data_IF_729338780888
#
_entry.id   IF_729338780888
#
_cell.length_a   1.000
_cell.length_b   1.000
_cell.length_c   1.000
_cell.angle_alpha   90.00
_cell.angle_beta   90.00
_cell.angle_gamma   90.00
#
_symmetry.space_group_name_H-M   'P 1'
#
loop_
_entity.id
_entity.type
_entity.pdbx_description
1 polymer ?
#
# COMPACT_ATOMS: atom_id res chain seq x y z
N UNK A 1 -23.96 -9.20 -21.08
CA UNK A 1 -23.81 -9.28 -19.56
C UNK A 1 -22.39 -9.03 -19.33
N UNK A 2 -21.28 -9.99 -19.68
CA UNK A 2 -19.71 -9.70 -19.28
C UNK A 2 -19.35 -8.47 -19.56
N UNK A 3 -19.53 -7.71 -20.79
CA UNK A 3 -18.87 -6.35 -21.14
C UNK A 3 -19.54 -5.11 -20.42
N UNK A 4 -20.57 -5.21 -19.84
CA UNK A 4 -21.05 -4.30 -18.94
C UNK A 4 -20.18 -4.46 -17.49
N UNK A 5 -20.37 -5.65 -16.99
CA UNK A 5 -19.87 -5.95 -15.49
C UNK A 5 -18.33 -5.03 -15.88
N UNK A 6 -17.12 -5.54 -16.99
CA UNK A 6 -15.96 -5.33 -17.28
C UNK A 6 -16.10 -3.21 -16.95
N UNK A 7 -16.85 -2.93 -17.80
CA UNK A 7 -16.77 -1.53 -17.79
C UNK A 7 -16.95 -0.94 -16.11
N UNK A 8 -18.36 -1.49 -15.53
CA UNK A 8 -18.21 -1.15 -15.07
C UNK A 8 -17.16 -1.47 -13.26
N UNK A 9 -16.66 -2.54 -13.60
CA UNK A 9 -15.35 -2.80 -12.71
C UNK A 9 -14.10 -1.66 -12.88
N UNK A 10 -14.57 -1.57 -14.57
CA UNK A 10 -13.33 -0.38 -15.12
C UNK A 10 -13.19 1.33 -14.32
N UNK A 11 -15.13 1.23 -14.52
CA UNK A 11 -15.60 2.75 -14.09
C UNK A 11 -15.32 2.60 -12.04
N UNK A 12 -15.26 1.87 -11.49
CA UNK A 12 -14.98 2.15 -10.37
C UNK A 12 -13.83 1.83 -9.52
N UNK A 13 -12.27 0.83 -10.78
CA UNK A 13 -11.66 1.31 -10.24
C UNK A 13 -11.04 2.74 -10.78
N UNK A 14 -11.26 3.45 -11.42
CA UNK A 14 -10.28 4.18 -12.30
C UNK A 14 -11.38 5.63 -11.29
N UNK A 15 -12.43 5.47 -10.66
CA UNK A 15 -13.10 6.46 -9.45
C UNK A 15 -12.46 6.30 -8.66
N UNK A 16 -12.45 5.20 -7.81
CA UNK A 16 -11.78 4.90 -6.48
C UNK A 16 -9.97 5.33 -6.53
N UNK A 17 -9.44 5.12 -7.25
CA UNK A 17 -8.13 5.17 -7.86
C UNK A 17 -7.52 6.98 -8.12
N UNK A 18 -8.60 7.07 -9.00
CA UNK A 18 -8.26 8.76 -9.54
C UNK A 18 -8.99 9.82 -8.38
N UNK A 19 -9.80 9.44 -7.05
CA UNK A 19 -10.44 10.14 -6.11
C UNK A 19 -9.22 9.85 -5.22
N UNK A 20 -8.73 8.96 -4.85
CA UNK A 20 -7.79 8.66 -4.08
C UNK A 20 -6.69 9.43 -4.30
N UNK A 21 -6.32 9.49 -5.35
CA UNK A 21 -5.35 10.26 -5.80
C UNK A 21 -5.01 11.97 -5.94
N UNK A 22 -6.36 12.57 -5.95
CA UNK A 22 -7.26 13.78 -5.91
C UNK A 22 -6.85 14.18 -4.33
N UNK A 23 -7.43 13.54 -3.60
CA UNK A 23 -7.21 13.33 -2.02
C UNK A 23 -5.80 13.28 -1.57
N UNK A 24 -4.85 12.93 -1.62
CA UNK A 24 -3.20 12.48 -1.53
C UNK A 24 -3.05 14.11 -2.29
N UNK A 25 -3.01 14.55 -3.45
CA UNK A 25 -2.49 15.47 -3.93
C UNK A 25 -2.72 16.93 -2.95
N UNK A 26 -3.98 17.01 -2.51
CA UNK A 26 -4.70 17.96 -2.05
C UNK A 26 -3.82 18.24 -0.38
N UNK A 27 -3.86 16.72 0.54
CA UNK A 27 -2.95 16.67 2.08
C UNK A 27 -1.76 16.79 1.72
N UNK A 28 -0.91 16.54 0.37
CA UNK A 28 0.16 16.97 0.27
C UNK A 28 0.40 18.60 -0.17
N UNK A 29 -0.27 19.47 0.13
CA UNK A 29 -0.18 20.76 0.13
C UNK A 29 0.32 21.08 1.74
N UNK A 30 -0.46 20.56 2.50
CA UNK A 30 0.04 20.96 4.00
C UNK A 30 0.71 19.67 4.61
N UNK A 31 0.59 18.51 4.70
CA UNK A 31 1.28 17.35 5.03
C UNK A 31 2.45 17.06 4.09
N UNK A 32 3.78 16.34 4.93
CA UNK A 32 4.73 16.30 4.06
C UNK A 32 4.43 14.80 3.75
N UNK A 33 5.17 14.41 2.47
CA UNK A 33 4.58 13.30 1.61
C UNK A 33 4.82 11.99 2.42
N UNK A 34 6.25 12.00 2.86
CA UNK A 34 7.02 10.58 3.95
C UNK A 34 5.77 10.20 4.86
N UNK A 35 5.33 11.43 5.38
CA UNK A 35 4.41 11.60 6.95
C UNK A 35 3.01 10.70 6.32
N UNK A 36 2.55 11.37 5.39
CA UNK A 36 1.28 10.73 4.75
C UNK A 36 1.47 9.57 4.58
N UNK A 37 2.49 9.15 3.40
CA UNK A 37 2.37 8.09 3.23
C UNK A 37 2.92 6.72 4.45
N UNK A 38 3.49 7.08 5.40
CA UNK A 38 3.47 6.64 6.79
C UNK A 38 2.58 6.44 7.54
N UNK A 39 1.19 6.75 7.49
CA UNK A 39 0.33 6.93 8.34
C UNK A 39 -0.75 5.82 7.30
N UNK A 40 -0.37 5.57 6.02
CA UNK A 40 -1.17 4.76 5.43
C UNK A 40 -0.70 3.55 5.74
N UNK A 41 0.81 3.55 5.79
CA UNK A 41 1.08 1.88 6.06
C UNK A 41 0.93 1.65 7.51
N UNK A 42 0.74 2.67 8.62
CA UNK A 42 0.66 2.48 10.11
C UNK A 42 -0.63 2.17 10.44
N UNK A 43 -1.49 2.30 9.41
CA UNK A 43 -2.93 2.43 9.99
C UNK A 43 -3.39 0.45 8.90
N UNK A 44 -2.88 0.67 7.88
CA UNK A 44 -2.77 -0.83 7.38
C UNK A 44 -2.16 -1.90 7.68
N UNK A 45 -0.65 -1.53 8.08
CA UNK A 45 -0.35 -2.70 8.31
C UNK A 45 -0.76 -3.67 9.89
N UNK A 46 -1.40 -3.12 10.79
CA UNK A 46 -1.96 -3.81 11.84
C UNK A 46 -3.17 -4.55 11.41
N UNK A 47 -4.02 -4.06 10.40
CA UNK A 47 -4.76 -4.94 9.97
C UNK A 47 -4.54 -6.29 8.88
N UNK A 48 -3.14 -5.78 8.08
CA UNK A 48 -2.77 -7.16 7.96
C UNK A 48 -1.97 -8.25 8.28
N UNK A 49 -1.69 -7.69 9.26
CA UNK A 49 -1.14 -8.36 10.44
C UNK A 49 -2.03 -9.63 11.09
N UNK A 50 -3.03 -8.70 11.50
CA UNK A 50 -4.22 -9.36 12.36
C UNK A 50 -4.91 -10.61 11.17
N UNK A 51 -5.23 -10.27 10.13
CA UNK A 51 -5.30 -11.20 8.83
C UNK A 51 -4.59 -12.42 8.60
N UNK A 52 -3.09 -11.62 8.73
CA UNK A 52 -2.34 -12.89 8.20
C UNK A 52 -1.78 -13.64 10.01
N UNK A 53 -2.43 -13.71 10.79
CA UNK A 53 -2.54 -14.21 12.10
C UNK A 53 -3.46 -15.07 12.27
N UNK A 54 -5.35 -14.34 12.05
CA UNK A 54 -6.31 -15.56 11.98
C UNK A 54 -6.09 -16.33 10.59
N UNK A 55 -5.47 -15.98 9.70
CA UNK A 55 -5.07 -17.10 9.07
C UNK A 55 -3.92 -17.63 8.85
N UNK A 56 -3.16 -18.01 9.87
CA UNK A 56 -1.78 -18.77 10.24
C UNK A 56 -0.69 -18.45 9.06
N UNK A 57 -0.59 -17.29 8.30
CA UNK A 57 0.21 -17.52 7.24
C UNK A 57 1.42 -16.46 8.24
N UNK A 58 2.82 -17.17 7.86
CA UNK A 58 4.01 -16.58 8.61
C UNK A 58 4.61 -15.63 8.08
N UNK A 59 4.31 -14.57 9.37
CA UNK A 59 4.52 -12.91 8.41
C UNK A 59 6.23 -12.82 8.88
N UNK A 60 7.04 -13.75 8.81
CA UNK A 60 8.44 -13.31 8.70
C UNK A 60 9.15 -14.77 8.29
N UNK A 61 10.18 -14.20 7.07
CA UNK A 61 11.31 -15.09 6.56
C UNK A 61 11.25 -16.22 7.54
N UNK A 62 11.65 -17.33 7.06
CA UNK A 62 13.16 -18.68 7.26
C UNK A 62 13.91 -17.55 8.50
N UNK A 63 14.41 -18.40 9.19
CA UNK A 63 15.59 -17.60 10.17
C UNK A 63 17.08 -17.09 8.96
N UNK A 64 16.99 -17.81 7.87
CA UNK A 64 18.37 -17.69 7.42
C UNK A 64 18.04 -16.67 6.20
N UNK A 65 16.59 -15.78 5.74
CA UNK A 65 16.46 -15.06 5.03
C UNK A 65 16.04 -13.77 5.36
N UNK A 66 16.23 -13.45 6.90
CA UNK A 66 15.62 -12.68 7.31
C UNK A 66 16.39 -11.16 6.85
N UNK A 67 17.47 -11.50 6.25
CA UNK A 67 18.44 -9.68 5.82
C UNK A 67 17.74 -9.73 4.69
N UNK A 68 17.42 -10.49 4.07
CA UNK A 68 17.12 -10.88 2.59
C UNK A 68 15.38 -10.07 2.83
N UNK A 69 14.54 -10.73 3.62
CA UNK A 69 13.30 -9.92 3.99
C UNK A 69 13.38 -8.02 4.35
N UNK A 70 14.69 -8.16 5.10
CA UNK A 70 14.81 -6.57 5.52
C UNK A 70 15.26 -5.78 3.82
N UNK A 71 16.31 -6.16 3.56
CA UNK A 71 16.53 -5.87 1.52
C UNK A 71 15.09 -5.30 1.18
N UNK A 72 14.19 -6.19 0.71
CA UNK A 72 13.24 -6.40 0.19
C UNK A 72 12.41 -5.22 0.39
N UNK A 73 12.12 -4.89 2.26
CA UNK A 73 11.15 -3.82 2.84
C UNK A 73 11.50 -2.71 2.52
N UNK A 74 13.45 -2.48 2.26
CA UNK A 74 13.48 -1.03 1.84
C UNK A 74 13.90 -0.58 0.98
N UNK A 75 14.36 -1.54 0.20
CA UNK A 75 14.38 -1.00 -1.09
C UNK A 75 13.85 -1.35 -2.34
N UNK A 76 13.08 -2.39 -1.95
CA UNK A 76 11.49 -2.41 -3.00
C UNK A 76 10.59 -2.00 -2.55
N UNK A 77 10.14 -1.53 -1.41
CA UNK A 77 9.26 -0.76 -0.73
C UNK A 77 9.30 0.86 -0.29
N UNK A 78 9.93 0.59 1.03
CA UNK A 78 10.18 2.30 1.61
C UNK A 78 10.82 2.92 0.99
N UNK A 79 11.93 2.64 0.16
CA UNK A 79 12.59 3.82 -0.79
C UNK A 79 11.79 3.79 -2.17
N UNK A 80 11.46 3.22 -2.46
CA UNK A 80 10.70 3.49 -4.08
C UNK A 80 9.44 4.51 -3.79
N UNK A 81 8.60 3.83 -2.78
CA UNK A 81 7.16 4.51 -2.43
C UNK A 81 7.52 6.20 -1.51
N UNK A 82 9.08 6.17 -0.81
CA UNK A 82 8.91 7.61 -0.41
C UNK A 82 9.01 8.44 -1.75
N UNK A 83 10.07 7.82 -2.56
CA UNK A 83 10.72 8.95 -3.66
C UNK A 83 9.59 8.98 -4.67
N UNK A 84 8.61 7.88 -4.68
CA UNK A 84 7.42 8.14 -5.87
C UNK A 84 6.76 9.66 -5.69
N UNK A 85 6.53 9.77 -4.36
CA UNK A 85 5.51 11.15 -4.00
C UNK A 85 6.29 12.39 -4.00
N UNK A 86 7.62 12.20 -4.58
CA UNK A 86 8.41 13.34 -4.59
C UNK A 86 8.53 13.55 -5.92
#
# INVERSE_FOLDING_TARGET
>A
MRRITIFILFLLVAVTWGTTWLAMKIALETIPPVFATGMRFLFSAPLLIIIAWVKKIPILFPVGQRLFQLAISMFYFAIPFSLMIY
#
